data_IF_479089511966
#
_entry.id   IF_479089511966
#
_cell.length_a   1.000
_cell.length_b   1.000
_cell.length_c   1.000
_cell.angle_alpha   90.00
_cell.angle_beta   90.00
_cell.angle_gamma   90.00
#
_symmetry.space_group_name_H-M   'P 1'
#
loop_
_entity.id
_entity.type
_entity.pdbx_description
1 polymer ?
#
# COMPACT_ATOMS: atom_id res chain seq x y z
N UNK A 1 -10.44 28.70 -4.55
CA UNK A 1 -10.74 28.93 -5.99
C UNK A 1 -11.03 27.70 -6.83
N UNK A 2 -11.65 27.70 -7.51
CA UNK A 2 -11.64 26.04 -8.41
C UNK A 2 -10.48 25.07 -8.85
N UNK A 3 -9.29 26.23 -8.44
CA UNK A 3 -8.10 25.78 -9.09
C UNK A 3 -7.40 24.74 -7.65
N UNK A 4 -7.55 26.00 -6.21
CA UNK A 4 -7.08 25.54 -5.26
C UNK A 4 -7.75 24.32 -5.03
N UNK A 5 -9.18 24.07 -4.69
CA UNK A 5 -9.53 22.42 -4.40
C UNK A 5 -9.13 21.63 -5.97
N UNK A 6 -9.03 21.74 -6.90
CA UNK A 6 -8.41 20.89 -7.81
C UNK A 6 -7.22 20.56 -8.02
N UNK A 7 -6.56 21.36 -7.31
CA UNK A 7 -4.54 21.14 -6.90
C UNK A 7 -4.75 20.08 -5.84
N UNK A 8 -5.30 20.39 -4.82
CA UNK A 8 -5.35 19.42 -3.50
C UNK A 8 -5.98 18.11 -3.87
N UNK A 9 -6.60 18.28 -4.57
CA UNK A 9 -7.11 16.90 -4.94
C UNK A 9 -6.04 15.60 -5.53
N UNK A 10 -5.46 16.67 -6.77
CA UNK A 10 -4.61 16.16 -7.45
C UNK A 10 -3.43 15.74 -6.32
N UNK A 11 -3.05 16.15 -5.81
CA UNK A 11 -1.84 15.91 -4.95
C UNK A 11 -2.58 14.73 -3.85
N UNK A 12 -3.20 14.65 -3.33
CA UNK A 12 -3.77 13.82 -2.56
C UNK A 12 -3.44 12.27 -3.81
N UNK A 13 -4.13 12.05 -4.51
CA UNK A 13 -4.19 10.81 -5.43
C UNK A 13 -2.52 10.55 -5.71
N UNK A 14 -2.16 11.91 -6.28
CA UNK A 14 -0.44 11.37 -6.46
C UNK A 14 -0.02 11.29 -5.11
N UNK A 15 -0.04 11.09 -3.95
CA UNK A 15 0.04 10.92 -2.68
C UNK A 15 -0.31 9.09 -1.90
N UNK A 16 -1.38 9.11 -2.81
CA UNK A 16 -1.83 7.59 -2.74
C UNK A 16 -1.03 6.65 -3.70
N UNK A 17 -0.95 7.28 -4.89
CA UNK A 17 -0.49 6.55 -6.27
C UNK A 17 1.09 5.86 -5.42
N UNK A 18 1.94 7.08 -4.93
CA UNK A 18 3.50 7.07 -4.58
C UNK A 18 3.41 5.94 -3.48
N UNK A 19 1.99 6.05 -2.93
CA UNK A 19 2.21 5.35 -1.62
C UNK A 19 2.28 3.37 -1.72
N UNK A 20 1.19 3.44 -2.69
CA UNK A 20 1.05 2.20 -3.26
C UNK A 20 2.46 1.73 -3.77
N UNK A 21 3.46 2.44 -4.81
CA UNK A 21 4.20 2.28 -4.87
C UNK A 21 5.11 1.42 -4.53
N UNK A 22 5.65 2.21 -3.20
CA UNK A 22 6.39 2.22 -2.30
C UNK A 22 6.07 0.61 -1.63
N UNK A 23 4.89 0.50 -1.06
CA UNK A 23 4.48 -0.73 -0.72
C UNK A 23 4.31 -1.82 -1.36
N UNK A 24 4.11 -1.83 -2.75
CA UNK A 24 4.30 -2.92 -3.91
C UNK A 24 5.77 -3.14 -4.18
N UNK A 25 6.53 -2.60 -4.11
CA UNK A 25 7.96 -2.57 -4.06
C UNK A 25 8.61 -3.24 -2.94
N UNK A 26 8.09 -3.06 -1.77
CA UNK A 26 8.38 -3.89 -0.21
C UNK A 26 7.90 -4.65 0.13
N UNK A 27 6.91 -5.30 -1.03
CA UNK A 27 5.95 -6.68 -0.24
C UNK A 27 6.81 -7.54 -0.40
N UNK A 28 7.46 -8.04 -1.64
CA UNK A 28 8.38 -8.67 -1.66
C UNK A 28 9.34 -9.22 -0.94
N UNK A 29 9.97 -7.98 -0.62
CA UNK A 29 10.67 -8.26 0.36
C UNK A 29 10.86 -9.06 2.25
N UNK A 30 8.75 -8.54 2.58
CA UNK A 30 8.15 -9.39 3.18
C UNK A 30 7.89 -10.39 3.13
N UNK A 31 7.81 -11.03 2.07
CA UNK A 31 7.40 -12.89 2.12
C UNK A 31 8.01 -13.51 2.67
N UNK A 32 6.96 -14.66 3.60
CA UNK A 32 7.36 -15.12 4.79
C UNK A 32 7.84 -14.84 5.98
N UNK A 33 6.87 -13.74 6.59
CA UNK A 33 6.57 -13.09 7.32
C UNK A 33 4.79 -13.38 7.68
N UNK A 34 4.92 -13.61 8.79
CA UNK A 34 3.39 -13.44 9.31
C UNK A 34 2.36 -11.98 8.76
N UNK A 35 1.13 -12.24 8.59
CA UNK A 35 0.54 -10.53 7.77
C UNK A 35 0.25 -9.83 8.40
N UNK A 36 0.17 -9.82 10.06
CA UNK A 36 0.36 -9.08 11.11
C UNK A 36 2.07 -8.63 10.67
N UNK A 37 2.84 -9.07 11.02
CA UNK A 37 4.31 -7.93 10.75
C UNK A 37 4.61 -7.65 9.54
N UNK A 38 4.02 -7.71 8.71
CA UNK A 38 3.99 -7.43 7.30
C UNK A 38 2.75 -6.20 7.31
N UNK A 39 1.67 -6.25 8.38
CA UNK A 39 1.14 -4.60 7.62
C UNK A 39 2.23 -3.67 8.73
N UNK A 40 2.26 -3.94 9.63
CA UNK A 40 3.11 -3.38 10.63
C UNK A 40 4.36 -2.15 10.22
N UNK A 41 5.07 -3.75 9.35
CA UNK A 41 6.40 -2.97 8.95
C UNK A 41 6.22 -2.58 7.72
N UNK A 42 5.25 -2.64 6.77
CA UNK A 42 4.83 -1.65 5.91
C UNK A 42 3.80 -0.10 6.19
N UNK A 43 3.00 -0.24 7.16
CA UNK A 43 2.55 1.10 7.96
C UNK A 43 3.33 2.15 8.57
N UNK A 44 4.19 1.41 9.09
CA UNK A 44 5.46 2.00 10.00
C UNK A 44 6.38 2.93 9.05
N UNK A 45 6.54 2.05 7.79
CA UNK A 45 7.43 2.53 6.99
C UNK A 45 7.04 3.70 5.68
N UNK A 46 5.73 3.52 5.74
CA UNK A 46 4.62 4.87 4.95
C UNK A 46 4.60 5.83 6.24
N UNK A 47 4.33 5.46 7.33
CA UNK A 47 4.33 6.69 8.51
C UNK A 47 5.68 7.31 8.58
N UNK A 48 6.79 6.78 8.66
CA UNK A 48 8.20 7.48 8.42
C UNK A 48 8.54 8.50 7.36
N UNK A 49 7.56 8.23 6.37
CA UNK A 49 8.13 8.55 4.65
C UNK A 49 7.18 9.97 5.46
N UNK A 50 6.03 10.31 6.21
CA UNK A 50 4.93 11.39 6.02
C UNK A 50 3.64 11.17 5.44
N UNK A 51 3.58 10.03 5.21
CA UNK A 51 2.15 9.20 4.86
C UNK A 51 1.21 9.46 6.33
N UNK A 52 0.16 9.64 5.99
CA UNK A 52 -1.05 9.86 6.52
C UNK A 52 -1.27 8.54 7.77
N UNK A 53 -1.81 8.11 8.68
CA UNK A 53 -1.98 6.90 8.93
C UNK A 53 -2.69 6.04 8.28
N UNK A 54 -4.48 6.77 8.18
CA UNK A 54 -5.49 5.81 7.43
C UNK A 54 -5.09 5.89 6.42
N UNK A 55 -4.80 6.37 5.17
CA UNK A 55 -3.93 5.92 4.28
C UNK A 55 -2.56 5.09 3.81
N UNK A 56 -2.09 5.09 4.78
CA UNK A 56 -1.01 4.17 5.23
C UNK A 56 -1.20 2.64 5.46
N UNK A 57 -2.29 2.62 6.38
CA UNK A 57 -3.09 1.35 6.43
C UNK A 57 -3.69 0.83 5.68
N UNK A 58 -4.56 1.70 4.80
CA UNK A 58 -5.38 1.21 3.66
C UNK A 58 -4.91 0.78 2.73
N UNK A 59 -3.94 1.41 2.14
CA UNK A 59 -2.88 1.16 0.82
C UNK A 59 -2.14 0.07 1.92
N UNK A 60 -2.04 -0.58 2.49
CA UNK A 60 -1.18 -1.29 2.72
C UNK A 60 -1.76 -3.04 2.94
N UNK A 61 -3.18 -2.59 3.43
CA UNK A 61 -4.23 -3.67 3.45
C UNK A 61 -4.84 -3.83 1.95
N UNK A 62 -4.59 -2.86 1.12
CA UNK A 62 -5.05 -3.75 -0.33
C UNK A 62 -4.41 -4.34 -0.76
N UNK A 63 -2.71 -3.83 -0.94
CA UNK A 63 -1.95 -4.86 -1.62
C UNK A 63 -1.44 -6.21 -0.84
N UNK A 64 -1.60 -6.43 0.56
CA UNK A 64 -1.89 -7.57 0.96
C UNK A 64 -2.92 -8.78 0.69
N UNK A 65 -3.56 -8.03 0.22
CA UNK A 65 -5.18 -8.75 -0.45
C UNK A 65 -5.15 -8.78 -1.71
N UNK A 66 -4.39 -8.57 -2.44
CA UNK A 66 -4.28 -8.25 -3.91
C UNK A 66 -2.96 -9.49 -4.15
N UNK A 67 -2.36 -9.33 -2.96
CA UNK A 67 -1.06 -10.58 -3.59
C UNK A 67 -1.65 -11.79 -2.69
N UNK A 68 -2.31 -11.54 -1.87
CA UNK A 68 -3.19 -12.99 -1.44
C UNK A 68 -4.27 -13.77 -2.38
N UNK A 69 -4.39 -12.95 -3.19
CA UNK A 69 -5.23 -13.39 -4.54
C UNK A 69 -4.50 -14.11 -5.33
N UNK A 70 -3.43 -13.20 -5.73
CA UNK A 70 -2.65 -13.25 -6.94
C UNK A 70 -1.48 -14.96 -6.65
N UNK A 71 -1.38 -15.22 -5.24
CA UNK A 71 -0.95 -16.02 -4.88
C UNK A 71 -1.99 -17.45 -4.51
N UNK A 72 -2.96 -17.37 -4.55
CA UNK A 72 -4.24 -18.36 -4.37
C UNK A 72 -4.59 -18.77 -6.15
N UNK A 73 -4.50 -18.16 -7.38
CA UNK A 73 -4.10 -18.14 -8.66
C UNK A 73 -3.16 -19.09 -8.84
N UNK A 74 -2.28 -19.03 -8.47
CA UNK A 74 -0.56 -19.98 -9.03
C UNK A 74 -0.99 -21.21 -8.51
N UNK A 75 -1.85 -21.46 -7.07
CA UNK A 75 -1.78 -23.12 -6.40
C UNK A 75 -2.78 -24.11 -7.27
N UNK A 76 -3.65 -23.56 -8.20
CA UNK A 76 -4.16 -24.21 -8.89
C UNK A 76 -3.96 -24.93 -9.74
N UNK A 77 -3.70 -26.65 -9.72
CA UNK A 77 -2.91 -27.56 -10.27
C UNK A 77 -3.97 -27.29 -12.05
N UNK A 78 -3.43 -27.37 -13.15
CA UNK A 78 -3.78 -27.29 -14.45
C UNK A 78 -4.12 -29.57 -14.07
#
# INVERSE_FOLDING_TARGET
SVIDDAVGQLDADQEEETARELVARKLRSTRGLDRDKRLRRLAGMLARKGYGEGMALRVVRQALEEEGEDTEGLDEPF
#
